data_IF_199728688317
#
_entry.id   IF_199728688317
#
_cell.length_a   1.000
_cell.length_b   1.000
_cell.length_c   1.000
_cell.angle_alpha   90.00
_cell.angle_beta   90.00
_cell.angle_gamma   90.00
#
_symmetry.space_group_name_H-M   'P 1'
#
loop_
_entity.id
_entity.type
_entity.pdbx_description
1 polymer ?
#
# COMPACT_ATOMS: atom_id res chain seq x y z
N UNK A 1 -6.36 12.84 18.39
CA UNK A 1 -5.38 12.89 17.10
C UNK A 1 -5.05 11.74 17.06
N UNK A 2 -5.27 10.72 15.97
CA UNK A 2 -4.54 9.37 15.75
C UNK A 2 -3.63 9.16 15.42
N UNK A 3 -2.09 8.42 16.17
CA UNK A 3 -1.59 7.78 15.56
C UNK A 3 -1.94 6.65 14.71
N UNK A 4 -0.86 6.77 13.92
CA UNK A 4 -1.51 5.96 12.08
C UNK A 4 -0.90 4.47 13.34
N UNK A 5 -2.44 3.54 12.89
CA UNK A 5 -2.59 2.90 13.45
C UNK A 5 -2.05 1.71 12.45
N UNK A 6 -1.05 1.35 12.45
CA UNK A 6 -0.19 0.41 11.14
C UNK A 6 -0.56 -1.28 11.02
N UNK A 7 -1.40 -1.58 12.12
CA UNK A 7 -2.14 -2.79 11.50
C UNK A 7 -3.77 -2.65 11.43
N UNK A 8 -4.19 -1.17 11.49
CA UNK A 8 -5.45 -0.99 10.95
C UNK A 8 -5.09 -0.68 9.52
N UNK A 9 -4.22 0.02 8.93
CA UNK A 9 -3.74 0.69 8.11
C UNK A 9 -3.05 -0.43 7.05
N UNK A 10 -2.67 -1.32 7.44
CA UNK A 10 -2.02 -2.92 6.77
C UNK A 10 -3.25 -3.75 6.72
N UNK A 11 -4.09 -3.75 7.32
CA UNK A 11 -5.30 -4.13 7.16
C UNK A 11 -6.71 -4.05 6.30
N UNK A 12 -6.38 -2.46 5.83
CA UNK A 12 -7.01 -1.72 4.84
C UNK A 12 -6.33 -1.80 3.66
N UNK A 13 -5.24 -1.72 3.11
CA UNK A 13 -4.23 -1.95 2.41
C UNK A 13 -4.61 -3.39 1.68
N UNK A 14 -4.67 -4.64 2.64
CA UNK A 14 -4.41 -5.77 2.05
C UNK A 14 -5.63 -6.29 1.60
N UNK A 15 -7.02 -5.32 1.98
CA UNK A 15 -8.38 -5.95 1.46
C UNK A 15 -8.28 -4.81 0.47
N UNK A 16 -7.64 -3.81 -0.20
CA UNK A 16 -8.31 -2.52 -0.76
C UNK A 16 -8.56 -3.13 -2.36
N UNK A 17 -7.44 -3.96 -3.07
CA UNK A 17 -8.08 -4.68 -3.98
C UNK A 17 -8.94 -6.04 -3.90
N UNK A 18 -9.49 -6.00 -4.89
CA UNK A 18 -10.61 -7.19 -4.77
C UNK A 18 -10.05 -8.46 -5.84
N UNK A 19 -9.31 -9.27 -5.67
CA UNK A 19 -8.63 -10.30 -6.19
C UNK A 19 -9.84 -11.67 -6.27
N UNK A 20 -9.65 -12.73 -7.63
CA UNK A 20 -10.11 -13.51 -7.52
C UNK A 20 -9.95 -14.20 -6.39
N UNK A 21 -11.09 -15.15 -6.38
CA UNK A 21 -10.74 -16.33 -5.08
C UNK A 21 -10.35 -17.98 -5.99
N UNK A 22 -9.68 -17.55 -7.65
CA UNK A 22 -9.05 -18.79 -7.75
C UNK A 22 -7.38 -18.44 -7.42
N UNK A 23 -6.50 -20.30 -7.77
CA UNK A 23 -5.33 -19.73 -7.64
C UNK A 23 -4.56 -18.80 -7.99
N UNK A 24 -4.85 -18.29 -9.17
CA UNK A 24 -4.20 -16.61 -9.74
C UNK A 24 -4.29 -15.88 -8.51
N UNK A 25 -5.51 -15.32 -8.14
CA UNK A 25 -5.93 -14.22 -7.61
C UNK A 25 -5.85 -14.65 -6.38
N UNK A 26 -5.22 -15.76 -5.51
CA UNK A 26 -4.47 -16.12 -4.67
C UNK A 26 -2.91 -15.55 -4.19
N UNK A 27 -2.68 -16.08 -4.98
CA UNK A 27 -0.93 -15.96 -5.71
C UNK A 27 -0.49 -14.20 -5.74
N UNK A 28 -1.55 -13.46 -6.45
CA UNK A 28 -1.59 -11.76 -6.88
C UNK A 28 -2.11 -11.17 -5.01
N UNK A 29 -3.18 -11.37 -4.63
CA UNK A 29 -3.27 -11.69 -3.11
C UNK A 29 -1.71 -11.77 -2.44
N UNK A 30 -1.45 -13.11 -2.53
CA UNK A 30 0.22 -13.45 -1.54
C UNK A 30 1.43 -12.05 -1.86
N UNK A 31 1.67 -11.94 -2.76
CA UNK A 31 2.29 -10.91 -3.74
C UNK A 31 1.90 -9.27 -3.10
N UNK A 32 0.41 -8.68 -3.24
CA UNK A 32 0.01 -7.99 -2.83
C UNK A 32 0.27 -7.51 -1.00
N UNK A 33 0.24 -8.58 -0.52
CA UNK A 33 0.74 -8.78 1.08
C UNK A 33 1.87 -8.07 1.18
N UNK A 34 2.94 -8.79 0.63
CA UNK A 34 4.30 -8.23 0.88
C UNK A 34 4.69 -6.97 0.11
N UNK A 35 3.43 -6.57 -0.66
CA UNK A 35 4.28 -5.20 -0.62
C UNK A 35 3.63 -4.27 0.19
N UNK A 36 2.45 -4.43 0.64
CA UNK A 36 1.72 -3.75 1.40
C UNK A 36 2.83 -3.94 2.91
N UNK A 37 3.33 -4.86 3.34
CA UNK A 37 3.99 -5.10 4.53
C UNK A 37 5.19 -4.27 3.95
N UNK A 38 5.81 -3.96 2.65
CA UNK A 38 6.73 -3.09 2.50
C UNK A 38 6.69 -1.90 3.09
N UNK A 39 5.41 -0.99 2.69
CA UNK A 39 4.89 0.17 2.23
C UNK A 39 4.98 0.71 4.37
N UNK A 40 4.48 -0.49 5.02
CA UNK A 40 3.74 0.00 6.52
C UNK A 40 5.27 -0.23 7.22
N UNK A 41 6.48 -0.99 6.97
CA UNK A 41 7.74 -1.46 7.31
C UNK A 41 8.98 -0.72 7.03
N UNK A 42 7.95 0.53 5.77
CA UNK A 42 9.22 1.35 5.84
C UNK A 42 9.85 2.62 6.66
N UNK A 43 11.25 2.56 6.68
CA UNK A 43 11.54 3.03 7.88
C UNK A 43 12.16 4.64 7.85
N UNK A 44 12.34 4.85 6.18
CA UNK A 44 12.61 6.12 5.58
C UNK A 44 11.46 6.42 4.54
N UNK A 45 11.81 7.63 4.25
CA UNK A 45 10.76 8.42 2.77
C UNK A 45 11.08 7.56 1.24
N UNK A 46 12.24 7.21 1.37
CA UNK A 46 12.71 6.47 0.20
C UNK A 46 12.56 5.26 -0.03
N UNK A 47 12.68 4.39 0.90
CA UNK A 47 11.90 3.15 1.32
C UNK A 47 10.40 3.53 0.95
N UNK A 48 9.79 4.19 1.62
CA UNK A 48 7.99 4.17 1.37
C UNK A 48 8.28 4.50 -0.03
N UNK A 49 8.83 5.52 -1.00
CA UNK A 49 8.83 6.12 -2.05
C UNK A 49 8.62 4.58 -3.11
N UNK A 50 10.05 3.89 -3.18
CA UNK A 50 10.26 2.81 -3.76
C UNK A 50 8.95 1.59 -3.38
N UNK A 51 8.60 1.43 -2.04
CA UNK A 51 7.76 0.72 -1.98
C UNK A 51 6.10 0.99 -2.56
N UNK A 52 5.66 2.45 -2.53
CA UNK A 52 4.76 3.01 -3.38
C UNK A 52 5.23 2.47 -4.97
N UNK A 53 6.25 2.74 -5.20
CA UNK A 53 6.15 2.68 -6.55
C UNK A 53 5.91 0.79 -7.26
N UNK A 54 6.54 -0.02 -6.25
CA UNK A 54 6.11 -1.34 -6.21
C UNK A 54 4.44 -1.23 -6.44
N UNK A 55 4.05 -0.81 -5.43
CA UNK A 55 2.51 -0.90 -5.52
C UNK A 55 1.81 -0.46 -6.25
N UNK A 56 1.82 1.06 -7.02
CA UNK A 56 1.56 1.68 -8.22
C UNK A 56 1.60 0.81 -9.29
N UNK A 57 3.05 -0.28 -9.50
CA UNK A 57 2.90 -0.86 -10.87
C UNK A 57 2.67 -2.25 -10.85
N UNK A 58 2.39 -2.86 -9.62
CA UNK A 58 1.57 -4.06 -9.20
C UNK A 58 -0.08 -3.88 -9.68
N UNK A 59 -0.41 -3.02 -9.16
CA UNK A 59 -2.16 -2.77 -9.71
C UNK A 59 -1.86 -2.42 -11.29
N UNK A 60 -1.18 -1.34 -11.59
CA UNK A 60 -1.62 -1.25 -12.74
C UNK A 60 -1.39 -2.23 -13.74
N UNK A 61 0.00 -3.01 -13.54
CA UNK A 61 0.15 -4.51 -14.29
C UNK A 61 -1.22 -5.45 -14.24
N UNK A 62 -2.37 -5.38 -13.19
CA UNK A 62 -2.91 -6.28 -12.85
C UNK A 62 -4.42 -5.69 -13.58
N UNK A 63 -4.29 -4.45 -13.56
CA UNK A 63 -5.62 -3.57 -14.18
C UNK A 63 -5.40 -3.52 -16.19
N UNK A 64 -3.88 -3.60 -16.39
CA UNK A 64 -3.83 -3.86 -17.90
C UNK A 64 -4.31 -5.58 -18.46
N UNK A 65 -3.82 -6.41 -17.87
CA UNK A 65 -4.28 -7.37 -17.66
C UNK A 65 -5.28 -8.51 -17.30
N UNK A 66 -6.13 -6.92 -17.28
CA UNK A 66 -7.42 -7.53 -16.98
C UNK A 66 -8.02 -8.22 -15.62
N UNK A 67 -7.11 -8.52 -14.62
CA UNK A 67 -7.04 -9.19 -13.23
C UNK A 67 -7.89 -8.25 -12.43
N UNK A 68 -7.84 -7.06 -12.55
CA UNK A 68 -8.62 -5.77 -11.52
C UNK A 68 -9.31 -5.02 -12.58
N UNK A 69 -10.38 -4.04 -12.08
CA UNK A 69 -10.78 -3.18 -12.32
C UNK A 69 -10.42 -1.82 -12.83
N UNK A 70 -10.61 -1.24 -13.88
CA UNK A 70 -10.05 -0.17 -14.32
C UNK A 70 -10.71 1.17 -13.28
N UNK A 71 -11.90 0.66 -12.93
CA UNK A 71 -12.62 2.24 -12.17
C UNK A 71 -12.85 1.83 -10.59
N UNK A 72 -11.65 1.26 -10.04
CA UNK A 72 -11.90 0.77 -8.81
C UNK A 72 -11.14 1.92 -7.94
N UNK A 73 -11.92 3.27 -8.03
CA UNK A 73 -11.42 4.84 -7.72
C UNK A 73 -11.00 4.34 -5.95
N UNK A 74 -12.00 3.47 -5.38
CA UNK A 74 -11.56 3.55 -3.80
C UNK A 74 -10.68 2.86 -3.71
N UNK A 75 -10.24 1.76 -4.77
CA UNK A 75 -8.73 1.19 -4.11
C UNK A 75 -7.92 2.09 -4.25
N UNK A 76 -7.45 2.77 -5.48
CA UNK A 76 -6.65 3.63 -5.55
C UNK A 76 -6.58 4.84 -4.48
N UNK A 77 -7.27 5.47 -3.84
CA UNK A 77 -7.61 6.30 -2.88
C UNK A 77 -7.10 6.03 -1.65
N UNK A 78 -7.40 4.53 -1.28
CA UNK A 78 -6.91 3.82 -0.22
C UNK A 78 -6.00 4.08 -0.06
N UNK A 79 -5.07 3.47 -1.06
CA UNK A 79 -3.45 3.10 -1.28
C UNK A 79 -2.78 4.35 -0.99
N UNK A 80 -2.79 5.30 -1.89
CA UNK A 80 -2.60 6.60 -1.94
C UNK A 80 -2.74 7.07 -0.48
N UNK A 81 -4.07 7.23 0.34
CA UNK A 81 -4.12 7.66 1.58
C UNK A 81 -3.14 7.44 2.57
N UNK A 82 -3.46 5.81 2.40
CA UNK A 82 -2.01 5.32 3.46
C UNK A 82 -0.56 5.82 3.56
N UNK A 83 -0.37 5.20 2.37
CA UNK A 83 1.00 5.95 1.81
C UNK A 83 1.44 7.54 2.48
N UNK A 84 0.49 8.35 1.78
CA UNK A 84 0.42 9.66 2.33
C UNK A 84 1.11 9.63 3.89
N UNK A 85 -0.09 8.91 4.80
CA UNK A 85 -0.36 8.87 6.44
C UNK A 85 1.12 8.45 6.73
N UNK A 86 1.34 7.51 6.16
CA UNK A 86 2.94 7.01 6.54
C UNK A 86 4.25 7.57 6.21
N UNK A 87 4.05 8.70 5.01
CA UNK A 87 4.83 9.62 5.23
C UNK A 87 5.01 10.78 5.95
N UNK A 88 3.71 11.50 6.26
CA UNK A 88 3.29 12.03 7.52
C UNK A 88 3.95 11.91 8.87
N UNK A 89 4.07 10.31 8.92
CA UNK A 89 4.69 9.95 10.24
C UNK A 89 6.31 9.65 10.19
N UNK A 90 6.61 9.54 9.31
CA UNK A 90 8.24 9.68 8.92
C UNK A 90 8.87 10.61 9.52
N UNK A 91 8.00 11.96 8.11
CA UNK A 91 8.31 13.46 8.69
C UNK A 91 8.30 13.74 10.12
N UNK A 92 7.28 13.23 10.73
CA UNK A 92 7.40 14.10 11.79
C UNK A 92 8.10 13.58 12.98
N UNK A 93 8.66 11.79 12.54
CA UNK A 93 10.03 11.35 13.35
C UNK A 93 11.09 12.37 13.11
N UNK A 94 11.09 12.67 12.16
CA UNK A 94 12.78 13.42 11.19
C UNK A 94 12.69 14.35 12.33
N UNK A 95 11.33 15.24 12.33
CA UNK A 95 11.37 16.20 12.92
C UNK A 95 11.45 16.18 14.46
N UNK A 96 10.63 15.63 14.82
CA UNK A 96 10.55 15.48 16.21
C UNK A 96 12.73 14.81 16.93
N UNK A 97 13.23 13.81 16.10
CA UNK A 97 13.89 13.04 16.69
C UNK A 97 15.44 13.84 16.24
N UNK A 98 15.22 14.68 14.97
CA UNK A 98 16.70 15.16 14.48
C UNK A 98 17.71 14.46 13.65
N UNK A 99 17.21 12.84 12.78
CA UNK A 99 18.24 12.30 12.59
C UNK A 99 18.36 12.67 10.55
#
# INVERSE_FOLDING_TARGET
>A
MNTPNAHADFNTLINAPKFSDDPVGHNQKKRWQLIAEDIIKSTSKEALLEARGRAEGYIHGLVDAGHLSTRDTERDYLVLSIVQRRREFLQRLLNEYGY
#
